data_IF_446133122810
#
_entry.id   IF_446133122810
#
_cell.length_a   1.000
_cell.length_b   1.000
_cell.length_c   1.000
_cell.angle_alpha   90.00
_cell.angle_beta   90.00
_cell.angle_gamma   90.00
#
_symmetry.space_group_name_H-M   'P 1'
#
loop_
_entity.id
_entity.type
_entity.pdbx_description
1 polymer ?
#
# COMPACT_ATOMS: atom_id res chain seq x y z
N UNK A 1 -5.90 -17.04 -19.40
CA UNK A 1 -5.45 -15.94 -18.64
C UNK A 1 -5.66 -14.40 -18.74
N UNK A 2 -5.70 -13.46 -20.41
CA UNK A 2 -5.91 -12.73 -20.60
C UNK A 2 -7.24 -11.53 -20.30
N UNK A 3 -8.44 -12.46 -19.95
CA UNK A 3 -9.79 -12.25 -19.86
C UNK A 3 -9.35 -11.32 -17.92
N UNK A 4 -8.54 -12.10 -16.93
CA UNK A 4 -8.64 -11.64 -15.70
C UNK A 4 -7.80 -10.48 -15.86
N UNK A 5 -6.52 -9.88 -16.51
CA UNK A 5 -5.60 -9.33 -16.91
C UNK A 5 -6.63 -7.70 -16.96
N UNK A 6 -7.77 -7.88 -18.03
CA UNK A 6 -8.45 -6.83 -18.72
C UNK A 6 -9.55 -6.60 -17.80
N UNK A 7 -10.28 -7.37 -16.60
CA UNK A 7 -11.22 -7.45 -15.93
C UNK A 7 -10.54 -6.67 -14.77
N UNK A 8 -8.97 -6.92 -14.25
CA UNK A 8 -8.60 -5.92 -13.08
C UNK A 8 -8.05 -4.61 -13.70
N UNK A 9 -7.66 -4.52 -14.96
CA UNK A 9 -7.37 -3.34 -15.88
C UNK A 9 -8.77 -2.44 -15.70
N UNK A 10 -9.74 -2.85 -15.87
CA UNK A 10 -11.49 -2.15 -16.10
C UNK A 10 -11.72 -1.77 -14.46
N UNK A 11 -11.59 -2.66 -13.32
CA UNK A 11 -12.10 -2.32 -12.22
C UNK A 11 -10.78 -0.92 -11.56
N UNK A 12 -10.07 -1.11 -12.20
CA UNK A 12 -8.69 -0.14 -11.67
C UNK A 12 -8.58 1.31 -12.48
N UNK A 13 -8.98 1.26 -13.75
CA UNK A 13 -9.78 2.20 -14.17
C UNK A 13 -10.68 3.22 -14.12
N UNK A 14 -11.68 2.61 -13.37
CA UNK A 14 -12.34 2.91 -12.86
C UNK A 14 -12.39 3.87 -11.37
N UNK A 15 -11.70 2.82 -10.63
CA UNK A 15 -11.19 3.14 -9.10
C UNK A 15 -10.84 4.72 -9.73
N UNK A 16 -9.14 5.19 -10.27
CA UNK A 16 -8.44 5.67 -10.69
C UNK A 16 -9.13 6.76 -11.82
N UNK A 17 -10.07 6.60 -11.94
CA UNK A 17 -10.72 8.08 -12.27
C UNK A 17 -10.67 9.39 -12.37
N UNK A 18 -9.80 9.95 -12.56
CA UNK A 18 -8.75 11.21 -13.01
C UNK A 18 -8.86 12.38 -12.19
N UNK A 19 -9.62 12.00 -10.90
CA UNK A 19 -10.10 13.26 -9.94
C UNK A 19 -8.83 13.26 -8.90
N UNK A 20 -8.01 14.21 -9.62
CA UNK A 20 -6.58 14.61 -8.60
C UNK A 20 -6.77 15.09 -6.81
N UNK A 21 -8.19 15.17 -6.69
CA UNK A 21 -8.64 15.69 -5.23
C UNK A 21 -8.96 14.36 -4.51
N UNK A 22 -9.70 13.13 -4.68
CA UNK A 22 -9.82 12.35 -4.19
C UNK A 22 -8.84 11.12 -3.72
N UNK A 23 -8.58 11.03 -2.43
CA UNK A 23 -7.94 10.50 -1.90
C UNK A 23 -8.41 8.89 -1.99
N UNK A 24 -7.30 7.77 -1.94
CA UNK A 24 -7.72 6.80 -3.10
C UNK A 24 -7.40 5.79 -1.70
N UNK A 25 -8.25 5.82 -1.48
CA UNK A 25 -8.29 4.32 -0.11
C UNK A 25 -8.54 2.66 -0.61
N UNK A 26 -7.47 1.88 0.34
CA UNK A 26 -6.95 0.32 -0.56
C UNK A 26 -7.38 -0.03 0.76
N UNK A 27 -8.34 -1.03 1.13
CA UNK A 27 -8.23 -2.22 1.83
C UNK A 27 -7.52 -3.69 1.12
N UNK A 28 -7.87 -3.90 0.00
CA UNK A 28 -7.41 -5.03 -0.36
C UNK A 28 -5.32 -4.75 -0.82
N UNK A 29 -4.92 -5.76 0.54
CA UNK A 29 -2.96 -5.61 0.54
C UNK A 29 -2.88 -6.34 -0.32
N UNK A 30 -3.44 -7.42 -1.16
CA UNK A 30 -2.72 -8.34 -1.73
C UNK A 30 -2.58 -7.96 -2.93
N UNK A 31 -3.37 -6.38 -3.17
CA UNK A 31 -3.57 -5.79 -4.89
C UNK A 31 -2.27 -5.63 -4.85
N UNK A 32 -1.43 -6.12 -6.50
CA UNK A 32 -0.05 -5.76 -6.90
C UNK A 32 0.00 -4.31 -7.85
N UNK A 33 1.16 -3.41 -7.98
CA UNK A 33 1.13 -2.31 -8.10
C UNK A 33 1.71 -2.38 -9.43
N UNK A 34 0.67 -1.77 -10.33
CA UNK A 34 0.05 -1.69 -11.68
C UNK A 34 1.32 -0.18 -12.40
N UNK A 35 2.07 -0.28 -13.83
CA UNK A 35 2.73 0.79 -14.00
C UNK A 35 1.81 1.67 -14.04
N UNK A 36 0.27 2.16 -14.22
CA UNK A 36 -1.09 3.07 -14.53
C UNK A 36 -0.72 3.76 -12.96
N UNK A 37 -0.54 2.99 -11.98
CA UNK A 37 -0.84 3.56 -10.48
C UNK A 37 0.42 4.61 -10.12
N UNK A 38 1.48 4.58 -10.87
CA UNK A 38 2.68 5.78 -10.74
C UNK A 38 1.89 7.06 -10.60
N UNK A 39 2.80 7.91 -10.15
CA UNK A 39 2.41 9.25 -9.86
C UNK A 39 0.88 9.12 -8.77
N UNK A 40 0.22 8.37 -8.46
CA UNK A 40 -0.72 8.43 -7.09
C UNK A 40 -0.41 8.50 -6.08
N UNK A 41 -0.90 8.95 -4.89
CA UNK A 41 -0.93 8.58 -3.20
C UNK A 41 -1.94 7.68 -2.99
N UNK A 42 -1.62 6.42 -2.86
CA UNK A 42 -3.03 5.68 -2.09
C UNK A 42 -2.51 5.26 -0.42
N UNK A 43 -3.54 5.69 0.23
CA UNK A 43 -3.75 5.11 1.50
C UNK A 43 -4.17 3.76 1.96
N UNK A 44 -3.26 3.12 2.18
CA UNK A 44 -3.49 1.81 2.56
C UNK A 44 -3.84 1.61 3.68
N UNK A 45 -4.71 0.73 4.13
CA UNK A 45 -5.58 -0.07 5.77
C UNK A 45 -4.11 -0.60 5.89
N UNK A 46 -3.75 -0.82 7.23
CA UNK A 46 -2.75 -1.32 7.87
C UNK A 46 -3.05 -2.23 9.29
N UNK A 47 -5.07 -2.30 9.20
CA UNK A 47 -5.66 -2.97 10.31
C UNK A 47 -6.01 -1.99 11.77
N UNK A 48 -5.55 -1.06 11.78
CA UNK A 48 -5.77 0.06 12.12
C UNK A 48 -6.09 1.60 11.80
N UNK A 49 -5.05 2.26 11.04
CA UNK A 49 -4.96 3.08 10.14
C UNK A 49 -4.93 3.05 8.36
N UNK A 50 -5.17 4.33 8.35
CA UNK A 50 -4.49 4.45 6.52
C UNK A 50 -3.24 4.98 6.60
N UNK A 51 -2.17 4.34 5.88
CA UNK A 51 -0.62 4.92 5.52
C UNK A 51 -0.66 5.16 4.17
N UNK A 52 -0.49 6.92 4.08
CA UNK A 52 -0.28 7.05 2.57
C UNK A 52 1.02 6.71 2.24
N UNK A 53 1.04 6.39 1.04
CA UNK A 53 2.04 5.60 0.43
C UNK A 53 2.44 6.47 -1.33
N UNK A 54 3.00 7.22 -1.62
CA UNK A 54 3.65 7.50 -2.84
C UNK A 54 4.03 6.92 -3.88
N UNK A 55 3.58 6.49 -4.56
CA UNK A 55 3.93 5.45 -5.95
C UNK A 55 5.02 5.88 -6.97
N UNK A 56 6.36 5.14 -6.74
CA UNK A 56 7.45 5.46 -7.69
C UNK A 56 7.46 4.12 -8.88
N UNK A 57 7.99 4.32 -10.05
CA UNK A 57 8.61 3.19 -10.81
C UNK A 57 8.81 1.81 -10.17
N UNK A 58 9.85 2.12 -8.97
CA UNK A 58 10.50 0.97 -8.56
C UNK A 58 9.65 0.12 -7.44
N UNK A 59 8.26 0.21 -7.82
CA UNK A 59 7.23 -0.52 -6.80
C UNK A 59 6.68 -1.09 -7.65
N UNK A 60 6.70 -1.32 -8.98
CA UNK A 60 6.22 -2.07 -10.02
C UNK A 60 5.93 -3.41 -9.45
N UNK A 61 4.89 -4.27 -9.70
CA UNK A 61 5.37 -5.88 -9.05
C UNK A 61 4.99 -6.52 -7.90
N UNK A 62 5.10 -5.06 -7.03
CA UNK A 62 5.21 -5.37 -5.19
C UNK A 62 3.82 -5.48 -5.30
N UNK A 63 3.77 -5.70 -3.58
CA UNK A 63 1.88 -6.15 -3.38
C UNK A 63 2.13 -5.18 -2.23
N UNK A 64 0.85 -4.10 -2.61
CA UNK A 64 0.48 -2.93 -1.76
C UNK A 64 0.21 -2.89 0.07
N UNK A 65 0.03 -4.28 0.37
CA UNK A 65 0.64 -4.60 1.76
C UNK A 65 1.90 -4.93 2.04
N UNK A 66 2.78 -4.86 1.43
CA UNK A 66 4.57 -4.93 1.86
C UNK A 66 4.50 -3.42 1.79
N UNK A 67 4.30 -2.68 1.69
CA UNK A 67 4.54 -1.26 2.47
C UNK A 67 3.67 -0.91 3.79
N UNK A 68 2.77 -1.32 4.42
CA UNK A 68 1.75 -1.50 5.37
C UNK A 68 1.89 -2.07 6.55
N UNK A 69 3.02 -1.89 7.63
CA UNK A 69 3.67 -2.77 8.47
C UNK A 69 1.95 -2.67 9.48
N UNK A 70 1.50 -3.66 9.74
CA UNK A 70 0.43 -4.09 10.44
C UNK A 70 0.70 -3.97 12.10
N UNK A 71 2.07 -5.05 12.47
CA UNK A 71 2.01 -4.79 13.75
C UNK A 71 2.91 -3.87 13.75
N UNK A 72 2.92 -3.31 15.08
CA UNK A 72 3.80 -1.90 16.05
C UNK A 72 5.36 -2.48 16.07
N UNK A 73 6.05 -1.74 15.55
CA UNK A 73 7.42 -2.82 15.51
C UNK A 73 8.00 -2.22 17.05
N UNK A 74 8.13 -2.97 18.32
CA UNK A 74 8.80 -3.39 19.28
C UNK A 74 10.05 -2.99 19.21
N UNK A 75 11.27 -2.14 19.35
CA UNK A 75 12.37 -2.17 19.48
C UNK A 75 12.95 -2.77 20.75
N UNK A 76 13.66 -3.70 20.21
CA UNK A 76 14.26 -4.59 21.08
C UNK A 76 15.38 -3.55 22.18
N UNK A 77 15.58 -2.71 21.94
CA UNK A 77 16.57 -1.74 23.10
C UNK A 77 16.15 -1.64 24.16
N UNK A 78 14.83 -1.84 24.25
CA UNK A 78 14.28 -1.49 26.04
C UNK A 78 14.65 -2.41 27.05
N UNK A 79 15.17 -3.71 26.19
CA UNK A 79 15.10 -4.62 27.43
C UNK A 79 16.94 -4.16 28.15
N UNK A 80 17.63 -3.80 27.45
CA UNK A 80 19.57 -3.18 28.07
C UNK A 80 19.89 -2.53 28.97
N UNK A 81 18.42 -1.20 29.12
CA UNK A 81 18.75 -0.14 29.77
C UNK A 81 18.17 -0.62 31.33
N UNK A 82 17.28 -1.61 31.71
CA UNK A 82 16.65 -2.16 32.72
C UNK A 82 18.00 -3.46 33.67
N UNK A 83 18.80 -3.29 33.22
CA UNK A 83 19.94 -5.00 33.96
C UNK A 83 21.12 -3.46 34.42
N UNK A 84 20.91 -2.44 34.57
CA UNK A 84 22.08 -1.89 34.94
C UNK A 84 21.71 -0.89 35.92
N UNK A 85 21.19 -1.06 37.01
CA UNK A 85 21.12 -0.77 38.52
C UNK A 85 21.21 -1.66 39.98
#
# INVERSE_FOLDING_TARGET
>A
MIKKIKIYNLIYLSIFKKNLKKKNYIWNRSLKILPIMIGYTILIHNGNKYIPIYIHKNLIGYRIGEFAITNKIINKNYKIKKKIY
#
